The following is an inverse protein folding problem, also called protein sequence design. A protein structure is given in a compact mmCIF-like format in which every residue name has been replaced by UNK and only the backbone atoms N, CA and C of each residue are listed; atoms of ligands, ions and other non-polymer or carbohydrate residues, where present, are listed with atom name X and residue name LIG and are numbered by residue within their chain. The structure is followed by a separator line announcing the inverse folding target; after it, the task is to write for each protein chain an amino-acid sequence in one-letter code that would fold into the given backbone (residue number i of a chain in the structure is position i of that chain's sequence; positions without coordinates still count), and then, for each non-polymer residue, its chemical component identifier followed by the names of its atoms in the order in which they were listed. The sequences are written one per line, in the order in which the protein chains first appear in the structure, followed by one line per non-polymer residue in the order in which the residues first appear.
data_IF_804829166021
#
_entry.id   IF_804829166021
#
_cell.length_a   1.000
_cell.length_b   1.000
_cell.length_c   1.000
_cell.angle_alpha   90.00
_cell.angle_beta   90.00
_cell.angle_gamma   90.00
#
_symmetry.space_group_name_H-M   'P 1'
#
loop_
_entity.id
_entity.type
_entity.pdbx_description
1 polymer ?
#
# COMPACT_ATOMS: atom_id res chain seq x y z
N UNK A 1 -2.53 4.01 -14.85
CA UNK A 1 -0.92 3.93 -13.69
C UNK A 1 -1.17 5.45 -13.16
N UNK A 2 -1.54 5.28 -11.44
CA UNK A 2 -1.31 6.11 -10.31
C UNK A 2 -0.34 5.89 -9.22
N UNK A 3 0.06 7.26 -8.81
CA UNK A 3 1.62 7.16 -7.90
C UNK A 3 0.34 7.60 -6.41
N UNK A 4 0.73 6.87 -5.49
CA UNK A 4 0.41 7.23 -4.16
C UNK A 4 1.36 7.61 -3.09
N UNK A 5 1.02 8.43 -2.34
CA UNK A 5 1.99 8.93 -1.13
C UNK A 5 1.78 8.34 0.45
N UNK A 6 2.37 7.31 0.44
CA UNK A 6 2.43 6.60 2.12
C UNK A 6 3.54 7.18 2.83
N UNK A 7 3.33 6.66 4.18
CA UNK A 7 4.57 7.44 4.86
C UNK A 7 5.20 5.81 5.58
N UNK A 8 6.37 5.76 5.52
CA UNK A 8 7.02 4.15 5.79
C UNK A 8 7.17 4.63 7.50
N UNK A 9 7.15 2.79 8.00
CA UNK A 9 7.51 3.06 9.55
C UNK A 9 8.55 4.41 10.34
N UNK A 10 9.23 4.56 9.35
CA UNK A 10 10.35 5.76 9.56
C UNK A 10 10.13 7.08 9.84
N UNK A 11 8.59 7.53 9.28
CA UNK A 11 8.11 8.63 8.85
C UNK A 11 8.41 9.31 7.46
N UNK A 12 9.38 8.55 6.52
CA UNK A 12 9.92 9.46 5.16
C UNK A 12 8.57 9.06 4.60
N UNK A 13 8.37 9.83 3.53
CA UNK A 13 7.10 9.68 2.21
C UNK A 13 7.89 8.71 1.41
N UNK A 14 6.70 7.92 0.92
CA UNK A 14 7.30 6.79 -0.35
C UNK A 14 6.10 6.79 -1.31
N UNK A 15 6.61 7.59 -2.45
CA UNK A 15 5.79 7.22 -3.31
C UNK A 15 5.67 5.90 -4.21
N UNK A 16 4.27 5.05 -4.27
CA UNK A 16 4.04 3.90 -4.89
C UNK A 16 3.46 4.49 -6.05
N UNK A 17 4.06 3.24 -7.24
CA UNK A 17 3.05 3.23 -8.56
C UNK A 17 2.05 1.98 -7.93
N UNK A 18 0.65 2.31 -8.02
CA UNK A 18 -0.39 1.01 -7.77
C UNK A 18 0.01 -0.01 -8.62
N UNK A 19 0.26 0.21 -10.05
CA UNK A 19 0.43 -0.51 -10.95
C UNK A 19 1.53 -2.10 -10.54
N UNK A 20 1.96 -1.99 -9.38
CA UNK A 20 2.92 -2.54 -9.01
C UNK A 20 3.10 -2.80 -7.65
N UNK A 21 1.94 -2.99 -7.02
CA UNK A 21 1.11 -3.31 -6.23
C UNK A 21 0.49 -4.95 -6.64
N UNK A 22 0.71 -6.04 -5.91
CA UNK A 22 -0.14 -7.07 -5.75
C UNK A 22 -1.17 -6.78 -4.84
N UNK A 23 -0.83 -6.92 -3.87
CA UNK A 23 -2.04 -7.59 -2.64
C UNK A 23 -1.20 -6.20 -1.28
N UNK A 24 -2.36 -5.70 -0.57
CA UNK A 24 -1.69 -5.21 0.34
C UNK A 24 -2.86 -5.77 1.83
N UNK A 25 -2.10 -5.88 2.75
CA UNK A 25 -3.47 -6.26 4.12
C UNK A 25 -2.75 -5.14 5.74
N UNK A 26 -3.83 -5.76 6.47
CA UNK A 26 -3.13 -5.71 7.86
C UNK A 26 -2.04 -5.75 8.33
N UNK A 27 -0.89 -5.18 9.37
CA UNK A 27 0.13 -5.41 9.39
C UNK A 27 -0.18 -6.51 11.27
N UNK A 28 -1.28 -6.42 11.68
CA UNK A 28 -1.76 -7.10 12.98
C UNK A 28 -2.13 -5.77 13.84
N UNK A 29 -1.16 -5.81 15.02
CA UNK A 29 -1.58 -5.06 16.00
C UNK A 29 -1.45 -3.40 15.80
N UNK A 30 -0.79 -2.86 14.97
CA UNK A 30 -0.33 -1.58 15.05
C UNK A 30 -1.26 -1.14 14.12
N UNK A 31 -2.62 -1.52 13.63
CA UNK A 31 -3.19 -1.11 12.32
C UNK A 31 -2.73 -0.58 11.22
N UNK A 32 -1.39 -0.97 10.74
CA UNK A 32 -0.87 -0.44 9.64
C UNK A 32 -0.84 -1.70 8.71
N UNK A 33 -0.15 -0.88 7.44
CA UNK A 33 -0.53 -1.76 5.97
C UNK A 33 0.59 -2.46 5.67
N UNK A 34 0.42 -3.49 5.28
CA UNK A 34 1.71 -4.10 4.02
C UNK A 34 1.25 -3.99 3.02
N UNK A 35 2.05 -3.48 2.21
CA UNK A 35 2.00 -3.77 0.24
C UNK A 35 3.31 -4.53 -0.09
N UNK A 36 2.52 -5.65 -0.89
CA UNK A 36 3.59 -6.53 -1.20
C UNK A 36 3.35 -6.42 -2.86
N UNK A 37 4.57 -5.86 -3.37
CA UNK A 37 4.58 -5.33 -4.65
C UNK A 37 5.43 -6.38 -5.81
N UNK A 38 5.40 -6.14 -7.13
CA UNK A 38 6.14 -6.90 -8.14
C UNK A 38 7.84 -6.58 -8.30
N UNK A 39 8.40 -5.79 -7.43
CA UNK A 39 9.62 -5.40 -7.57
C UNK A 39 10.48 -6.47 -6.42
N UNK A 40 11.43 -7.55 -7.46
CA UNK A 40 12.03 -8.14 -6.47
C UNK A 40 13.48 -7.59 -5.91
N UNK A 41 14.17 -8.26 -4.65
CA UNK A 41 14.85 -7.78 -4.42
C UNK A 41 15.49 -9.38 -4.07
N UNK A 42 16.74 -9.88 -4.18
CA UNK A 42 17.42 -11.17 -4.05
C UNK A 42 16.00 -12.64 -3.92
N UNK A 43 15.68 -12.37 -5.17
CA UNK A 43 14.43 -13.77 -5.02
C UNK A 43 13.53 -13.53 -4.35
N UNK A 44 13.07 -12.51 -3.61
CA UNK A 44 11.56 -11.95 -2.80
C UNK A 44 10.99 -10.85 -3.45
N UNK A 45 9.99 -11.25 -3.21
CA UNK A 45 8.75 -10.39 -3.37
C UNK A 45 8.85 -8.69 -2.20
N UNK A 46 9.47 -7.47 -2.98
CA UNK A 46 9.43 -6.58 -2.00
C UNK A 46 8.49 -6.03 -1.27
N UNK A 47 8.38 -6.16 0.21
CA UNK A 47 7.23 -5.90 0.72
C UNK A 47 7.37 -4.62 1.90
N UNK A 48 6.78 -3.55 1.42
CA UNK A 48 6.66 -2.28 2.25
C UNK A 48 5.47 -2.26 3.57
N UNK A 49 6.37 -1.67 4.50
CA UNK A 49 5.57 -1.61 6.14
C UNK A 49 5.04 -0.21 5.97
N UNK A 50 3.92 0.52 6.17
CA UNK A 50 3.37 1.83 5.75
C UNK A 50 2.53 2.34 7.35
N UNK A 51 2.78 3.06 7.28
CA UNK A 51 2.19 3.58 8.72
C UNK A 51 0.14 4.07 8.44
N UNK A 52 -0.12 3.71 7.01
CA UNK A 52 -1.62 4.05 6.77
C UNK A 52 -2.17 2.48 7.30
N UNK A 53 -3.29 2.60 7.46
CA UNK A 53 -4.20 1.37 7.39
C UNK A 53 -4.58 0.84 6.40
N UNK A 54 -5.12 -0.49 5.92
CA UNK A 54 -5.50 -0.76 4.97
C UNK A 54 -6.83 0.26 4.38
N UNK A 55 -7.12 1.15 5.15
CA UNK A 55 -8.81 1.66 5.07
C UNK A 55 -8.26 2.65 4.38
N UNK A 56 -7.32 3.49 5.10
CA UNK A 56 -6.36 4.61 4.50
C UNK A 56 -5.54 4.46 2.94
N UNK A 57 -5.09 3.40 2.86
CA UNK A 57 -4.84 2.59 1.33
C UNK A 57 -5.91 2.59 0.61
N UNK A 58 -7.07 2.20 0.81
CA UNK A 58 -8.25 2.00 0.28
C UNK A 58 -8.45 4.01 -0.40
N UNK A 59 -8.82 4.05 0.70
CA UNK A 59 -9.42 5.96 0.60
C UNK A 59 -8.30 6.70 -0.67
N UNK A 60 -6.55 6.69 -0.71
CA UNK A 60 -5.87 6.74 -1.67
C UNK A 60 -6.14 6.14 -2.87
N UNK A 61 -5.90 4.51 -2.76
CA UNK A 61 -6.62 4.04 -4.45
C UNK A 61 -7.75 4.96 -4.76
N UNK A 62 -8.53 5.23 -4.45
CA UNK A 62 -10.19 5.74 -4.78
C UNK A 62 -9.94 7.06 -5.10
N UNK A 63 -9.13 7.37 -4.31
CA UNK A 63 -8.63 9.18 -4.59
C UNK A 63 -8.03 9.51 -6.22
N UNK A 64 -7.07 8.34 -6.07
CA UNK A 64 -6.39 8.12 -7.19
C UNK A 64 -7.32 7.22 -8.41
N UNK A 65 -8.39 7.23 -8.41
CA UNK A 65 -9.17 6.85 -9.22
C UNK A 65 -9.09 5.09 -9.56
N UNK A 66 -8.39 4.50 -8.56
CA UNK A 66 -8.29 3.51 -8.77
C UNK A 66 -9.26 2.79 -8.15
N UNK A 67 -10.20 1.16 -8.81
CA UNK A 67 -11.50 0.51 -8.51
C UNK A 67 -10.94 -0.36 -7.13
N UNK A 68 -11.68 -0.16 -6.10
CA UNK A 68 -11.76 -1.65 -5.41
C UNK A 68 -12.61 -1.74 -5.09
N UNK A 69 -13.19 -2.88 -5.04
CA UNK A 69 -14.74 -3.72 -5.17
C UNK A 69 -14.54 -4.66 -3.65
N UNK A 70 -15.97 -4.50 -3.58
CA UNK A 70 -15.75 -5.12 -1.92
C UNK A 70 -15.53 -4.99 -0.83
N UNK A 71 -15.14 -3.74 -0.66
CA UNK A 71 -14.86 -2.80 0.26
C UNK A 71 -16.45 -2.17 0.61
N UNK A 72 -16.78 -2.58 2.23
CA UNK A 72 -17.62 -1.49 2.45
C UNK A 72 -17.38 0.00 2.54
N UNK A 73 -17.91 0.87 2.53
CA UNK A 73 -17.85 2.31 2.48
C UNK A 73 -18.13 2.81 3.97
#
# INVERSE_FOLDING_TARGET
MAWINLTDTNGSSVFVNTDNVLWFSASGEDGHAWLITTANESDRALSLHVKQSPSEVVALLRSARQEVAGVLA
#
